data_IF_968978322812
#
_entry.id   IF_968978322812
#
_cell.length_a   1.000
_cell.length_b   1.000
_cell.length_c   1.000
_cell.angle_alpha   90.00
_cell.angle_beta   90.00
_cell.angle_gamma   90.00
#
_symmetry.space_group_name_H-M   'P 1'
#
loop_
_entity.id
_entity.type
_entity.pdbx_description
1 polymer ?
#
# COMPACT_ATOMS: atom_id res chain seq x y z
N UNK A 1 -19.82 -24.95 3.67
CA UNK A 1 -18.87 -24.21 2.83
C UNK A 1 -19.62 -22.88 2.03
N UNK A 2 -18.94 -21.76 1.80
CA UNK A 2 -19.41 -20.58 1.87
C UNK A 2 -18.94 -20.72 0.28
N UNK A 3 -19.74 -19.80 -0.57
CA UNK A 3 -19.50 -19.51 -1.59
C UNK A 3 -18.75 -18.14 -1.75
N UNK A 4 -18.09 -18.14 -3.02
CA UNK A 4 -17.67 -16.84 -3.49
C UNK A 4 -17.70 -16.69 -4.84
N UNK A 5 -18.50 -15.74 -5.40
CA UNK A 5 -18.72 -14.59 -6.87
C UNK A 5 -18.42 -13.81 -6.76
N UNK A 6 -17.19 -14.09 -8.19
CA UNK A 6 -16.55 -12.83 -8.68
C UNK A 6 -17.23 -12.38 -9.83
N UNK A 7 -17.74 -10.85 -9.48
CA UNK A 7 -19.12 -10.52 -10.48
C UNK A 7 -18.05 -8.80 -10.63
N UNK A 8 -18.57 -8.20 -11.59
CA UNK A 8 -18.69 -6.94 -12.36
C UNK A 8 -19.88 -5.86 -12.61
N UNK A 9 -19.92 -5.37 -11.06
CA UNK A 9 -21.02 -4.57 -10.52
C UNK A 9 -20.95 -3.14 -10.97
N UNK A 10 -21.87 -2.27 -11.29
CA UNK A 10 -22.05 -0.83 -11.66
C UNK A 10 -22.17 -0.21 -9.83
N UNK A 11 -23.12 -0.81 -9.12
CA UNK A 11 -23.78 -0.10 -7.98
C UNK A 11 -23.24 -0.95 -6.81
N UNK A 12 -22.22 -1.68 -6.57
CA UNK A 12 -22.08 -1.73 -5.15
C UNK A 12 -20.36 -1.48 -5.16
N UNK A 13 -20.15 -2.00 -3.69
CA UNK A 13 -19.02 -1.67 -3.59
C UNK A 13 -17.42 -2.51 -3.88
N UNK A 14 -16.59 -2.90 -3.50
CA UNK A 14 -15.55 -3.60 -3.60
C UNK A 14 -16.04 -5.13 -3.14
N UNK A 15 -16.63 -5.23 -2.18
CA UNK A 15 -16.92 -6.89 -2.11
C UNK A 15 -18.38 -6.17 -1.06
N UNK A 16 -18.83 -7.46 -0.89
CA UNK A 16 -20.31 -7.52 0.04
C UNK A 16 -20.86 -8.99 0.45
N UNK A 17 -21.61 -9.21 1.51
CA UNK A 17 -21.51 -10.55 1.82
C UNK A 17 -22.92 -10.09 1.51
N UNK A 18 -24.35 -11.12 0.75
CA UNK A 18 -25.41 -11.52 0.56
C UNK A 18 -26.16 -12.88 0.85
N UNK A 19 -26.84 -13.24 1.82
CA UNK A 19 -27.28 -14.53 1.51
C UNK A 19 -26.56 -15.67 1.57
N UNK A 20 -25.51 -15.79 2.75
CA UNK A 20 -24.11 -16.67 2.69
C UNK A 20 -23.24 -16.90 1.60
N UNK A 21 -23.24 -15.92 0.68
CA UNK A 21 -22.44 -16.20 -0.34
C UNK A 21 -21.52 -14.40 -0.40
N UNK A 22 -20.49 -14.46 -0.40
CA UNK A 22 -19.33 -13.35 -0.84
C UNK A 22 -19.62 -13.14 -2.11
N UNK A 23 -19.52 -11.80 -2.30
CA UNK A 23 -19.23 -11.25 -3.61
C UNK A 23 -18.42 -10.62 -3.89
N UNK A 24 -17.35 -10.71 -4.99
CA UNK A 24 -16.27 -9.79 -4.94
C UNK A 24 -15.85 -9.13 -6.26
N UNK A 25 -16.33 -7.69 -6.27
CA UNK A 25 -16.70 -6.82 -7.82
C UNK A 25 -15.10 -6.53 -8.11
N UNK A 26 -14.57 -7.08 -9.49
CA UNK A 26 -13.28 -6.61 -9.57
C UNK A 26 -13.64 -5.79 -10.70
N UNK A 27 -14.65 -4.92 -10.71
CA UNK A 27 -14.48 -3.88 -11.38
C UNK A 27 -13.79 -3.06 -11.15
N UNK A 28 -13.93 -2.85 -9.49
CA UNK A 28 -12.79 -2.12 -8.53
C UNK A 28 -11.38 -2.59 -8.26
N UNK A 29 -10.79 -3.64 -9.61
CA UNK A 29 -9.76 -3.77 -9.44
C UNK A 29 -9.07 -2.75 -10.50
N UNK A 30 -8.03 -2.09 -10.26
CA UNK A 30 -7.12 -0.85 -10.86
C UNK A 30 -5.64 -1.67 -11.95
N UNK A 31 -5.31 -2.67 -11.23
CA UNK A 31 -4.02 -3.43 -11.86
C UNK A 31 -4.27 -4.78 -11.69
N UNK A 32 -4.16 -5.24 -12.99
CA UNK A 32 -4.12 -7.02 -12.91
C UNK A 32 -3.39 -7.49 -12.27
N UNK A 33 -2.09 -6.51 -11.58
CA UNK A 33 -0.66 -7.17 -10.99
C UNK A 33 -1.06 -7.32 -9.49
N UNK A 34 -2.17 -7.08 -9.07
CA UNK A 34 -3.19 -5.99 -7.70
C UNK A 34 -3.96 -7.13 -7.47
N UNK A 35 -4.55 -8.21 -8.70
CA UNK A 35 -5.74 -9.02 -8.64
C UNK A 35 -6.06 -9.99 -8.16
N UNK A 36 -4.87 -11.17 -7.26
CA UNK A 36 -4.59 -11.73 -6.58
C UNK A 36 -4.88 -11.35 -4.74
N UNK A 37 -4.16 -9.97 -5.03
CA UNK A 37 -4.53 -9.31 -3.22
C UNK A 37 -5.88 -8.76 -3.43
N UNK A 38 -6.37 -8.06 -4.22
CA UNK A 38 -7.68 -7.56 -4.06
C UNK A 38 -8.70 -8.79 -4.00
N UNK A 39 -8.33 -9.89 -4.25
CA UNK A 39 -9.65 -10.75 -4.50
C UNK A 39 -9.36 -11.32 -2.50
N UNK A 40 -8.20 -11.56 -2.32
CA UNK A 40 -8.10 -12.44 -0.68
C UNK A 40 -8.21 -11.23 0.58
N UNK A 41 -7.96 -10.15 0.41
CA UNK A 41 -8.57 -8.68 1.35
C UNK A 41 -10.01 -8.79 1.10
N UNK A 42 -10.61 -8.63 0.01
CA UNK A 42 -11.74 -8.71 -0.24
C UNK A 42 -12.64 -9.86 0.41
N UNK A 43 -12.06 -10.72 0.26
CA UNK A 43 -12.53 -12.06 0.69
C UNK A 43 -12.29 -11.97 2.40
N UNK A 44 -11.53 -11.82 2.92
CA UNK A 44 -10.99 -12.14 4.43
C UNK A 44 -11.86 -11.30 5.09
N UNK A 45 -12.04 -9.87 4.35
CA UNK A 45 -12.82 -9.00 5.10
C UNK A 45 -14.87 -9.62 5.52
N UNK A 46 -15.23 -9.70 4.06
CA UNK A 46 -16.65 -10.34 4.59
C UNK A 46 -16.56 -11.69 5.51
N UNK A 47 -15.45 -12.30 4.98
CA UNK A 47 -15.73 -13.52 6.24
C UNK A 47 -15.27 -12.89 7.56
N UNK A 48 -14.54 -12.62 7.71
CA UNK A 48 -14.53 -11.95 9.67
C UNK A 48 -15.66 -10.87 10.08
N UNK A 49 -15.73 -9.89 8.92
CA UNK A 49 -16.59 -9.80 9.45
C UNK A 49 -18.32 -9.84 9.75
N UNK A 50 -18.73 -10.98 8.65
CA UNK A 50 -20.21 -11.55 8.10
C UNK A 50 -19.97 -12.96 8.75
N UNK A 51 -19.43 -13.45 8.47
CA UNK A 51 -19.58 -15.23 8.48
C UNK A 51 -18.67 -15.63 9.85
N UNK A 52 -17.81 -14.60 10.32
CA UNK A 52 -17.32 -15.13 11.86
C UNK A 52 -18.10 -14.14 12.37
N UNK A 53 -18.75 -12.91 12.02
CA UNK A 53 -19.18 -12.54 12.66
C UNK A 53 -18.30 -11.59 13.72
N UNK A 54 -17.50 -11.58 13.79
CA UNK A 54 -16.70 -10.05 13.96
C UNK A 54 -16.48 -9.32 14.07
N UNK A 55 -17.26 -8.81 13.33
CA UNK A 55 -17.59 -6.85 13.13
C UNK A 55 -16.54 -6.43 12.59
N UNK A 56 -16.88 -5.13 11.71
CA UNK A 56 -16.30 -4.75 11.00
C UNK A 56 -14.75 -4.15 11.46
N UNK A 57 -14.62 -3.73 12.55
CA UNK A 57 -13.63 -3.38 12.66
C UNK A 57 -12.10 -4.52 13.25
N UNK A 58 -12.58 -5.68 13.56
CA UNK A 58 -11.73 -7.32 13.95
C UNK A 58 -11.56 -7.26 11.85
N UNK A 59 -12.31 -7.14 11.04
CA UNK A 59 -12.07 -7.18 9.34
C UNK A 59 -10.89 -6.18 9.09
N UNK A 60 -11.13 -4.73 9.37
CA UNK A 60 -10.08 -4.13 9.05
C UNK A 60 -8.88 -4.07 9.81
N UNK A 61 -9.08 -4.36 10.69
CA UNK A 61 -7.26 -4.87 11.93
C UNK A 61 -7.25 -5.75 11.16
N UNK A 62 -7.54 -7.37 10.67
CA UNK A 62 -6.87 -8.35 10.00
C UNK A 62 -6.39 -8.21 8.46
N UNK A 63 -7.31 -7.27 8.17
CA UNK A 63 -6.66 -6.79 6.79
C UNK A 63 -5.23 -5.93 6.56
N UNK A 64 -5.25 -4.60 7.91
CA UNK A 64 -3.96 -3.95 8.33
C UNK A 64 -2.85 -5.24 8.44
N UNK A 65 -3.02 -5.88 8.97
CA UNK A 65 -2.55 -6.85 9.64
C UNK A 65 -1.39 -8.08 8.63
N UNK A 66 -2.90 -8.32 7.50
CA UNK A 66 -2.48 -8.76 6.18
C UNK A 66 -1.45 -8.21 5.41
N UNK A 67 -1.31 -6.63 5.00
CA UNK A 67 -0.99 -6.09 4.47
C UNK A 67 0.22 -5.50 4.99
N UNK A 68 0.77 -5.59 6.64
CA UNK A 68 1.43 -5.24 7.03
C UNK A 68 2.79 -6.78 6.80
N UNK A 69 2.16 -8.00 7.43
CA UNK A 69 2.99 -9.07 7.12
C UNK A 69 3.27 -9.68 5.64
N UNK A 70 2.03 -9.97 5.48
CA UNK A 70 2.56 -10.77 3.88
C UNK A 70 3.54 -9.55 2.77
N UNK A 71 2.40 -8.48 2.89
CA UNK A 71 2.59 -7.73 1.34
C UNK A 71 3.96 -6.66 1.88
N UNK A 72 4.46 -6.76 3.07
CA UNK A 72 5.88 -5.45 2.69
C UNK A 72 6.82 -6.94 2.65
N UNK A 73 7.25 -7.98 3.16
CA UNK A 73 7.95 -9.08 2.71
C UNK A 73 7.50 -9.40 1.69
N UNK A 74 6.84 -9.66 0.63
CA UNK A 74 6.63 -10.39 -0.86
C UNK A 74 7.14 -8.65 -1.55
N UNK A 75 6.81 -7.86 -1.92
CA UNK A 75 6.64 -7.01 -2.51
C UNK A 75 7.36 -5.48 -2.62
N UNK A 76 8.10 -5.73 -1.17
CA UNK A 76 8.88 -4.40 -1.19
C UNK A 76 8.31 -3.38 -1.11
N UNK A 77 7.19 -3.17 -1.15
CA UNK A 77 6.40 -1.82 -1.40
C UNK A 77 5.31 -2.16 -0.46
N UNK A 78 4.95 -0.70 0.21
CA UNK A 78 3.75 -0.30 1.22
C UNK A 78 2.27 0.11 0.76
N UNK A 79 1.37 -0.95 0.45
CA UNK A 79 0.09 -0.84 -0.63
C UNK A 79 -1.13 0.18 0.31
N UNK A 80 -0.46 0.97 1.08
CA UNK A 80 -1.34 1.68 2.19
C UNK A 80 -1.28 3.23 1.28
N UNK A 81 0.45 3.07 0.60
CA UNK A 81 0.66 4.34 -0.06
C UNK A 81 -0.23 4.53 -2.04
N UNK A 82 -0.63 3.49 -2.17
CA UNK A 82 -0.92 3.10 -3.13
C UNK A 82 -2.18 3.40 -3.24
N UNK A 83 -2.87 2.53 -2.90
CA UNK A 83 -4.85 2.74 -2.79
C UNK A 83 -5.07 3.71 -2.10
N UNK A 84 -4.54 4.42 -1.40
CA UNK A 84 -5.02 5.77 -0.36
C UNK A 84 -4.03 6.87 0.00
N UNK A 85 -2.92 7.10 -1.40
CA UNK A 85 -2.30 8.03 -1.98
C UNK A 85 -2.02 9.08 -0.57
N UNK A 86 -1.43 9.21 0.21
CA UNK A 86 -0.62 10.18 0.88
C UNK A 86 0.19 10.91 0.16
N UNK A 87 -0.49 11.96 -0.65
CA UNK A 87 1.00 12.52 -0.96
C UNK A 87 1.56 12.93 0.32
N UNK A 88 2.68 12.39 0.16
CA UNK A 88 3.80 12.29 1.20
C UNK A 88 4.37 13.43 0.33
N UNK A 89 4.35 14.91 -0.03
CA UNK A 89 4.79 15.82 -0.35
C UNK A 89 6.42 15.65 0.55
N UNK A 90 7.26 14.94 0.10
CA UNK A 90 8.56 15.17 0.55
C UNK A 90 9.51 16.80 0.74
N UNK A 91 9.29 16.81 1.37
CA UNK A 91 10.72 18.23 1.86
C UNK A 91 11.42 17.50 2.42
N UNK A 92 12.42 17.91 0.91
CA UNK A 92 13.96 17.69 0.90
C UNK A 92 14.28 18.76 1.56
N UNK A 93 14.63 18.90 3.01
CA UNK A 93 15.89 19.25 3.35
C UNK A 93 16.77 18.59 4.40
N UNK A 94 17.72 18.63 4.49
CA UNK A 94 19.07 17.71 5.08
C UNK A 94 18.82 16.49 3.81
N UNK A 95 19.56 16.76 2.73
CA UNK A 95 20.90 16.30 2.40
C UNK A 95 21.93 17.54 1.73
N UNK A 96 22.62 18.29 2.17
CA UNK A 96 23.26 18.99 1.62
C UNK A 96 24.55 19.88 2.30
N UNK A 97 25.65 18.93 2.90
CA UNK A 97 26.54 18.62 3.49
C UNK A 97 27.36 18.17 2.54
N UNK A 98 27.56 18.86 1.40
CA UNK A 98 28.88 18.36 0.61
C UNK A 98 28.71 18.78 -0.57
N UNK A 99 29.79 20.22 -1.07
CA UNK A 99 30.60 20.53 -2.02
C UNK A 99 29.58 21.54 -3.41
N UNK A 100 29.60 22.72 -3.07
CA UNK A 100 29.96 23.72 -4.21
C UNK A 100 30.83 25.03 -3.53
N UNK A 101 32.14 25.00 -3.22
CA UNK A 101 33.08 25.67 -4.09
C UNK A 101 33.03 27.01 -4.07
N UNK A 102 34.24 26.94 -3.86
CA UNK A 102 34.84 28.58 -4.20
C UNK A 102 36.16 29.02 -3.87
N UNK A 103 37.82 28.76 -4.11
CA UNK A 103 38.99 29.46 -4.64
C UNK A 103 39.96 28.82 -5.10
N UNK A 104 40.81 29.09 -5.97
CA UNK A 104 42.34 28.93 -6.50
C UNK A 104 42.62 30.05 -6.09
N UNK A 105 43.84 30.26 -5.19
CA UNK A 105 44.30 31.34 -4.89
C UNK A 105 46.23 30.96 -5.07
N UNK A 106 46.65 31.18 -6.47
CA UNK A 106 47.96 30.92 -6.60
C UNK A 106 48.87 31.86 -5.44
N UNK A 107 49.60 31.95 -4.97
CA UNK A 107 50.85 32.18 -4.01
C UNK A 107 52.00 31.50 -4.40
N UNK A 108 52.97 32.19 -5.03
CA UNK A 108 54.30 31.93 -5.38
C UNK A 108 55.21 31.05 -4.32
N UNK A 109 56.01 30.69 -4.24
CA UNK A 109 56.98 30.24 -2.92
C UNK A 109 57.57 31.48 -2.96
N UNK A 110 58.30 31.52 -1.72
CA UNK A 110 59.52 32.08 -0.99
C UNK A 110 60.33 31.39 -0.31
N UNK A 111 61.56 30.73 -1.20
CA UNK A 111 62.44 30.29 -0.34
C UNK A 111 62.96 30.98 0.71
N UNK A 112 63.31 29.28 1.96
CA UNK A 112 64.18 30.09 2.98
C UNK A 112 65.06 31.21 3.39
N UNK A 113 65.71 31.71 3.97
CA UNK A 113 66.75 31.71 4.70
C UNK A 113 66.72 33.17 5.73
#
# INVERSE_FOLDING_TARGET
MTEVIIVSSEDDGAAWFKKGKIYINVRWLNLEEEAEWFIDESFMHEYIEHLLGLGHNSAIYVEKVLRKLLYSEWYGFNPVNLLYGRTVRRHRWEQGVSRASSRPVHVAPRQSL
#
